data_IF_798204529069
#
_entry.id   IF_798204529069
#
_cell.length_a   1.000
_cell.length_b   1.000
_cell.length_c   1.000
_cell.angle_alpha   90.00
_cell.angle_beta   90.00
_cell.angle_gamma   90.00
#
_symmetry.space_group_name_H-M   'P 1'
#
loop_
_entity.id
_entity.type
_entity.pdbx_description
1 polymer ?
#
# COMPACT_ATOMS: atom_id res chain seq x y z
N UNK A 1 -14.98 44.07 -24.36
CA UNK A 1 -16.91 43.67 -24.89
C UNK A 1 -17.42 42.53 -24.51
N UNK A 2 -18.89 43.40 -23.51
CA UNK A 2 -19.12 42.32 -22.03
C UNK A 2 -20.60 41.93 -22.63
N UNK A 3 -21.12 41.20 -23.28
CA UNK A 3 -22.26 40.74 -23.58
C UNK A 3 -23.33 40.49 -22.41
N UNK A 4 -24.04 41.05 -22.18
CA UNK A 4 -25.24 40.63 -20.97
C UNK A 4 -26.61 40.02 -21.70
N UNK A 5 -27.34 39.68 -21.02
CA UNK A 5 -28.06 38.53 -21.55
C UNK A 5 -29.40 38.50 -20.35
N UNK A 6 -30.17 38.80 -21.25
CA UNK A 6 -31.37 39.08 -20.45
C UNK A 6 -32.36 38.00 -20.50
N UNK A 7 -33.24 37.66 -19.46
CA UNK A 7 -34.30 37.16 -18.90
C UNK A 7 -35.70 37.07 -19.82
N UNK A 8 -36.57 36.12 -20.79
CA UNK A 8 -37.63 36.81 -21.03
C UNK A 8 -38.40 35.93 -20.41
N UNK A 9 -39.22 36.51 -19.89
CA UNK A 9 -40.74 36.55 -18.94
C UNK A 9 -42.17 36.31 -20.06
N UNK A 10 -42.60 35.05 -19.62
CA UNK A 10 -44.36 35.10 -20.02
C UNK A 10 -44.02 33.63 -20.84
N UNK A 11 -45.17 33.00 -19.85
CA UNK A 11 -46.58 32.85 -20.08
C UNK A 11 -47.18 32.06 -19.19
N UNK A 12 -48.72 31.88 -18.46
CA UNK A 12 -49.32 31.68 -17.84
C UNK A 12 -50.60 31.20 -18.92
N UNK A 13 -50.79 29.55 -18.57
CA UNK A 13 -51.98 29.57 -18.76
C UNK A 13 -52.40 28.08 -18.00
N UNK A 14 -54.15 28.72 -17.52
CA UNK A 14 -54.83 27.73 -17.47
C UNK A 14 -55.41 26.66 -17.12
N UNK A 15 -56.06 26.30 -15.73
CA UNK A 15 -55.97 24.95 -15.01
C UNK A 15 -57.30 24.40 -16.70
N UNK A 16 -57.07 22.74 -16.72
CA UNK A 16 -58.51 22.05 -16.68
C UNK A 16 -58.37 20.83 -16.22
N UNK A 17 -59.38 20.13 -15.22
CA UNK A 17 -59.86 19.27 -14.30
C UNK A 17 -59.83 18.17 -15.27
N UNK A 18 -59.16 17.28 -14.79
CA UNK A 18 -59.44 16.00 -15.54
C UNK A 18 -59.61 14.54 -14.21
N UNK A 19 -60.31 15.05 -13.63
CA UNK A 19 -61.00 13.71 -12.90
C UNK A 19 -60.55 11.89 -13.82
N UNK A 20 -59.74 11.48 -13.75
CA UNK A 20 -59.91 10.44 -14.40
C UNK A 20 -58.90 8.72 -13.67
N UNK A 21 -59.39 8.40 -13.23
CA UNK A 21 -59.18 6.47 -12.89
C UNK A 21 -57.52 6.80 -12.89
N UNK A 22 -57.31 6.41 -11.65
CA UNK A 22 -55.72 5.89 -11.15
C UNK A 22 -56.13 4.38 -10.92
N UNK A 23 -55.84 3.77 -12.14
CA UNK A 23 -55.26 2.50 -12.85
C UNK A 23 -53.92 2.21 -11.72
N UNK A 24 -54.25 1.22 -11.03
CA UNK A 24 -52.36 1.15 -10.34
C UNK A 24 -50.78 1.00 -10.83
N UNK A 25 -50.72 2.02 -10.70
CA UNK A 25 -49.52 2.08 -11.36
C UNK A 25 -48.19 1.11 -10.63
N UNK A 26 -48.48 0.10 -10.99
CA UNK A 26 -47.71 -1.13 -10.17
C UNK A 26 -45.81 -0.48 -10.74
N UNK A 27 -45.81 0.73 -9.91
CA UNK A 27 -44.33 1.02 -9.28
C UNK A 27 -43.26 -0.06 -10.02
N UNK A 28 -42.95 0.14 -11.25
CA UNK A 28 -42.06 -1.13 -12.02
C UNK A 28 -40.49 -0.21 -11.63
N UNK A 29 -40.38 -0.31 -10.42
CA UNK A 29 -38.97 0.26 -9.87
C UNK A 29 -38.22 -0.63 -10.52
N UNK A 30 -37.86 -0.16 -11.93
CA UNK A 30 -36.53 -0.66 -12.64
C UNK A 30 -35.34 -1.52 -11.81
N UNK A 31 -35.27 -2.74 -12.22
CA UNK A 31 -34.71 -3.59 -11.02
C UNK A 31 -33.18 -3.08 -11.21
N UNK A 32 -32.98 -2.69 -10.06
CA UNK A 32 -31.85 -2.77 -9.52
C UNK A 32 -30.80 -1.56 -10.71
N UNK A 33 -31.05 -0.46 -10.56
CA UNK A 33 -29.86 0.95 -10.75
C UNK A 33 -29.19 0.58 -9.58
N UNK A 34 -27.58 0.10 -9.82
CA UNK A 34 -27.00 0.19 -8.71
C UNK A 34 -26.67 1.73 -8.20
N UNK A 35 -27.11 1.93 -7.13
CA UNK A 35 -26.79 2.61 -5.75
C UNK A 35 -25.51 2.99 -6.04
N UNK A 36 -25.03 4.30 -6.93
CA UNK A 36 -23.19 4.71 -6.08
C UNK A 36 -22.94 4.83 -4.81
N UNK A 37 -21.84 3.82 -5.08
CA UNK A 37 -21.21 3.31 -3.88
C UNK A 37 -21.92 2.14 -2.81
N UNK A 38 -22.94 1.93 -3.54
CA UNK A 38 -23.51 0.42 -2.55
C UNK A 38 -22.83 -0.77 -3.56
N UNK A 39 -22.36 -2.21 -2.51
CA UNK A 39 -21.80 -2.75 -3.17
C UNK A 39 -23.18 -3.75 -3.63
N UNK A 40 -22.70 -4.62 -5.04
CA UNK A 40 -23.63 -5.93 -5.37
C UNK A 40 -24.28 -6.74 -4.14
N UNK A 41 -25.59 -7.49 -4.32
CA UNK A 41 -25.95 -8.33 -2.99
C UNK A 41 -25.10 -9.23 -2.63
N UNK A 42 -24.47 -10.00 -3.72
CA UNK A 42 -23.38 -11.10 -3.40
C UNK A 42 -21.96 -11.03 -3.00
N UNK A 43 -21.42 -9.46 -3.51
CA UNK A 43 -20.25 -9.29 -2.79
C UNK A 43 -20.50 -8.31 -1.19
N UNK A 44 -21.40 -8.01 -1.32
CA UNK A 44 -21.74 -7.29 0.45
C UNK A 44 -22.26 -8.65 1.20
N UNK A 45 -22.89 -9.75 0.86
CA UNK A 45 -22.76 -10.91 1.00
C UNK A 45 -21.30 -11.53 1.99
N UNK A 46 -20.60 -11.85 0.91
CA UNK A 46 -19.26 -11.97 0.90
C UNK A 46 -18.68 -11.14 2.09
N UNK A 47 -18.73 -9.93 1.91
CA UNK A 47 -17.88 -9.37 2.70
C UNK A 47 -18.29 -9.70 4.37
N UNK A 48 -19.20 -9.84 4.02
CA UNK A 48 -20.04 -9.78 5.95
C UNK A 48 -19.47 -11.19 6.28
N UNK A 49 -19.43 -12.63 5.54
CA UNK A 49 -19.15 -13.95 5.83
C UNK A 49 -17.63 -13.64 6.25
N UNK A 50 -16.75 -12.48 5.22
CA UNK A 50 -15.30 -12.47 5.90
C UNK A 50 -15.19 -11.72 6.80
N UNK A 51 -16.05 -10.78 7.48
CA UNK A 51 -15.58 -10.03 8.53
C UNK A 51 -16.32 -11.31 9.96
N UNK A 52 -17.49 -11.71 9.62
CA UNK A 52 -17.78 -13.06 10.56
C UNK A 52 -16.47 -14.13 11.05
N UNK A 53 -16.06 -14.52 10.02
CA UNK A 53 -14.29 -15.33 9.71
C UNK A 53 -13.44 -14.96 10.66
N UNK A 54 -13.41 -13.23 10.37
CA UNK A 54 -12.15 -12.49 11.23
C UNK A 54 -12.36 -12.29 12.53
N UNK A 55 -13.35 -12.04 12.54
CA UNK A 55 -14.31 -12.19 13.98
C UNK A 55 -13.92 -13.85 15.24
N UNK A 56 -14.34 -14.63 14.27
CA UNK A 56 -13.89 -16.10 14.70
C UNK A 56 -12.59 -16.38 15.09
N UNK A 57 -11.86 -15.79 14.19
CA UNK A 57 -10.18 -16.03 14.11
C UNK A 57 -9.67 -15.24 15.23
N UNK A 58 -10.25 -13.95 15.68
CA UNK A 58 -9.59 -13.49 16.78
C UNK A 58 -10.45 -13.56 17.74
N UNK A 59 -11.44 -14.25 18.16
CA UNK A 59 -11.87 -15.14 18.99
C UNK A 59 -11.10 -16.21 19.96
N UNK A 60 -10.86 -16.91 18.53
CA UNK A 60 -9.69 -18.26 18.90
C UNK A 60 -8.58 -17.88 19.47
N UNK A 61 -8.13 -17.07 18.51
CA UNK A 61 -6.30 -16.56 19.30
C UNK A 61 -6.50 -16.11 20.56
N UNK A 62 -7.59 -15.46 20.96
CA UNK A 62 -7.79 -14.59 21.83
C UNK A 62 -7.39 -15.65 23.48
N UNK A 63 -8.80 -16.78 22.83
CA UNK A 63 -8.74 -17.94 23.68
C UNK A 63 -7.28 -18.53 24.14
N UNK A 64 -6.72 -18.86 22.88
CA UNK A 64 -5.38 -19.37 23.33
C UNK A 64 -4.37 -18.99 23.86
N UNK A 65 -4.62 -17.12 23.47
CA UNK A 65 -3.72 -16.44 24.56
C UNK A 65 -4.17 -16.41 25.69
N UNK A 66 -5.59 -16.07 26.35
CA UNK A 66 -5.78 -16.21 27.47
C UNK A 66 -5.23 -17.21 28.22
N UNK A 67 -5.40 -18.83 27.90
CA UNK A 67 -4.46 -20.65 27.69
C UNK A 67 -2.82 -19.77 28.11
N UNK A 68 -2.33 -19.20 27.47
CA UNK A 68 -0.97 -19.23 27.25
C UNK A 68 -0.53 -18.25 28.39
N UNK A 69 -1.27 -17.31 29.05
CA UNK A 69 -1.11 -16.70 30.11
C UNK A 69 -1.45 -17.46 31.73
N UNK A 70 -2.44 -18.09 31.44
CA UNK A 70 -2.57 -18.72 32.81
C UNK A 70 -1.46 -20.03 32.94
N UNK A 71 -0.63 -20.37 31.24
CA UNK A 71 -0.10 -21.75 31.50
C UNK A 71 1.21 -20.81 32.29
N UNK A 72 2.04 -19.90 31.73
CA UNK A 72 2.29 -18.69 32.21
C UNK A 72 2.81 -18.69 33.47
N UNK A 73 1.87 -17.85 34.03
CA UNK A 73 1.37 -17.75 35.52
C UNK A 73 1.82 -19.12 36.69
N UNK A 74 1.17 -19.80 36.26
CA UNK A 74 1.30 -21.43 37.02
C UNK A 74 2.54 -22.19 36.80
N UNK A 75 3.27 -22.08 36.13
CA UNK A 75 5.29 -22.30 35.65
C UNK A 75 5.60 -21.00 36.53
N UNK A 76 5.35 -19.90 36.58
CA UNK A 76 5.61 -18.68 37.25
C UNK A 76 5.98 -19.13 39.15
N UNK A 77 4.29 -19.53 39.71
CA UNK A 77 4.62 -19.83 40.98
C UNK A 77 5.19 -21.48 41.11
N UNK A 78 5.27 -22.38 40.46
CA UNK A 78 6.44 -23.36 40.50
C UNK A 78 7.67 -22.88 40.85
N UNK A 79 7.99 -21.64 39.92
CA UNK A 79 9.65 -21.58 39.76
C UNK A 79 9.69 -20.90 41.34
N UNK A 80 8.53 -19.91 41.87
CA UNK A 80 8.91 -19.45 42.96
C UNK A 80 9.05 -20.44 44.21
N UNK A 81 7.92 -21.19 44.15
CA UNK A 81 8.13 -22.24 44.89
C UNK A 81 9.72 -22.98 44.91
N UNK A 82 9.82 -23.13 43.90
CA UNK A 82 11.40 -24.24 43.83
C UNK A 82 12.03 -23.13 44.07
N UNK A 83 12.71 -22.10 44.07
CA UNK A 83 13.39 -20.81 44.26
C UNK A 83 13.17 -20.58 45.59
N UNK A 84 12.13 -20.69 46.56
CA UNK A 84 11.74 -20.98 48.11
C UNK A 84 12.81 -21.84 48.76
N UNK A 85 11.97 -23.05 48.55
CA UNK A 85 12.87 -24.26 48.78
C UNK A 85 14.79 -24.46 48.59
N UNK A 86 15.30 -24.06 47.60
CA UNK A 86 16.24 -23.80 47.47
C UNK A 86 16.71 -22.58 48.79
N UNK A 87 16.30 -21.57 48.46
CA UNK A 87 16.73 -20.83 49.70
C UNK A 87 16.35 -21.18 51.24
N UNK A 88 15.51 -21.80 51.42
CA UNK A 88 15.16 -22.41 52.99
C UNK A 88 15.78 -23.57 53.43
N UNK A 89 16.62 -24.39 52.67
CA UNK A 89 17.25 -25.82 52.52
C UNK A 89 18.47 -25.57 51.59
N UNK A 90 19.56 -25.32 51.52
CA UNK A 90 20.19 -25.16 50.71
C UNK A 90 21.13 -26.48 50.42
N UNK A 91 21.14 -27.46 51.74
CA UNK A 91 22.16 -27.96 51.74
C UNK A 91 21.00 -29.72 51.64
N UNK A 92 19.86 -29.43 51.69
CA UNK A 92 18.92 -30.73 51.49
C UNK A 92 17.66 -30.57 50.42
N UNK A 93 18.23 -29.83 49.33
CA UNK A 93 17.52 -29.40 47.83
C UNK A 93 17.60 -30.91 47.29
N UNK A 94 18.85 -31.51 46.85
CA UNK A 94 19.36 -32.38 46.37
C UNK A 94 18.95 -33.95 47.39
N UNK A 95 17.97 -34.80 45.79
CA UNK A 95 17.31 -36.01 46.31
C UNK A 95 15.87 -35.81 47.36
N UNK A 96 15.30 -34.61 47.33
CA UNK A 96 14.28 -33.88 47.80
C UNK A 96 13.02 -34.45 47.40
N UNK A 97 11.90 -35.51 47.51
CA UNK A 97 11.00 -35.84 46.34
C UNK A 97 10.37 -34.67 45.83
N UNK A 98 10.08 -33.41 46.92
CA UNK A 98 8.81 -32.44 46.14
C UNK A 98 9.61 -31.25 45.59
N UNK A 99 10.83 -31.20 45.60
CA UNK A 99 11.73 -30.53 44.81
C UNK A 99 11.65 -31.15 43.42
N UNK A 100 11.96 -32.29 43.14
CA UNK A 100 12.09 -33.05 42.05
C UNK A 100 10.71 -33.22 41.11
N UNK A 101 9.87 -33.04 42.15
CA UNK A 101 8.28 -33.15 41.50
C UNK A 101 8.15 -31.62 40.74
N UNK A 102 8.24 -30.82 41.68
CA UNK A 102 8.41 -29.36 40.92
C UNK A 102 8.68 -29.14 39.76
N UNK A 103 10.25 -29.30 39.95
CA UNK A 103 11.33 -29.30 38.63
C UNK A 103 10.60 -30.22 37.28
N UNK A 104 10.14 -31.48 37.62
CA UNK A 104 9.43 -32.46 36.68
C UNK A 104 8.31 -31.49 36.20
N UNK A 105 7.89 -30.82 36.99
CA UNK A 105 6.02 -29.95 36.39
C UNK A 105 6.44 -29.00 35.82
N UNK A 106 7.94 -28.20 36.34
CA UNK A 106 8.13 -26.91 35.56
C UNK A 106 8.49 -27.24 34.73
N UNK A 107 9.18 -28.62 34.00
CA UNK A 107 9.74 -28.84 32.65
C UNK A 107 8.17 -29.23 32.29
N UNK A 108 7.16 -30.10 32.41
CA UNK A 108 6.44 -30.46 31.79
C UNK A 108 5.73 -29.06 30.82
N UNK A 109 5.11 -28.01 32.06
CA UNK A 109 4.81 -26.60 31.94
C UNK A 109 5.35 -25.47 30.93
N UNK A 110 6.58 -26.17 30.44
CA UNK A 110 7.50 -25.55 29.60
C UNK A 110 6.99 -25.93 28.31
N UNK A 111 7.00 -27.24 28.36
CA UNK A 111 6.24 -28.24 26.57
C UNK A 111 5.37 -27.95 26.41
N UNK A 112 4.11 -27.33 27.48
CA UNK A 112 3.08 -27.36 27.27
C UNK A 112 2.54 -25.60 26.60
N UNK A 113 3.32 -24.61 27.58
CA UNK A 113 3.58 -23.65 26.61
C UNK A 113 4.29 -23.14 25.24
N UNK A 114 4.99 -24.38 24.84
CA UNK A 114 5.83 -23.89 24.07
C UNK A 114 4.46 -24.85 22.81
N UNK A 115 3.42 -25.06 23.06
CA UNK A 115 2.56 -26.34 22.28
C UNK A 115 2.00 -24.92 22.10
N UNK A 116 1.17 -24.62 23.46
CA UNK A 116 -0.01 -23.38 23.55
C UNK A 116 0.74 -22.12 22.68
N UNK A 117 2.00 -21.37 22.58
CA UNK A 117 2.85 -20.26 21.74
C UNK A 117 2.50 -20.68 20.52
N UNK A 118 3.06 -22.38 20.12
CA UNK A 118 3.31 -22.38 18.28
C UNK A 118 1.30 -22.23 18.02
N UNK A 119 0.54 -22.78 18.65
CA UNK A 119 -0.85 -22.28 18.70
C UNK A 119 -1.17 -21.47 18.61
N UNK A 120 -1.19 -20.27 19.53
CA UNK A 120 -1.77 -19.11 19.11
C UNK A 120 -1.22 -18.42 17.55
N UNK A 121 0.49 -18.28 17.68
CA UNK A 121 1.38 -17.99 16.83
C UNK A 121 0.69 -17.93 15.29
N UNK A 122 0.28 -19.36 15.11
CA UNK A 122 -1.15 -19.82 13.87
C UNK A 122 -2.25 -19.62 13.82
N UNK A 123 -2.41 -19.41 14.65
CA UNK A 123 -4.17 -18.79 14.90
C UNK A 123 -3.71 -16.85 15.04
N UNK A 124 -2.94 -16.64 15.35
CA UNK A 124 -2.58 -14.96 15.27
C UNK A 124 -2.86 -14.72 14.19
N UNK A 125 -1.78 -14.83 13.43
CA UNK A 125 -1.24 -15.26 11.72
C UNK A 125 -2.64 -15.25 10.41
N UNK A 126 -3.06 -16.10 11.26
CA UNK A 126 -4.45 -16.67 10.36
C UNK A 126 -5.56 -15.28 10.41
N UNK A 127 -5.64 -14.85 11.57
CA UNK A 127 -6.07 -13.48 12.16
C UNK A 127 -6.34 -12.04 11.26
N UNK A 128 -4.43 -12.15 12.01
CA UNK A 128 -3.90 -10.75 11.11
C UNK A 128 -4.23 -11.12 9.63
N UNK A 129 -4.05 -12.03 8.77
CA UNK A 129 -4.13 -11.92 7.63
C UNK A 129 -5.92 -11.87 7.27
N UNK A 130 -6.76 -12.59 7.66
CA UNK A 130 -8.21 -12.25 7.74
C UNK A 130 -8.56 -10.50 7.83
N UNK A 131 -8.07 -10.16 8.68
CA UNK A 131 -8.65 -8.99 9.19
C UNK A 131 -7.62 -7.93 8.04
N UNK A 132 -6.53 -8.58 7.61
CA UNK A 132 -6.02 -7.26 7.01
C UNK A 132 -6.72 -6.70 5.79
N UNK A 133 -7.14 -8.30 5.05
CA UNK A 133 -7.86 -8.03 3.84
C UNK A 133 -9.09 -7.92 4.11
N UNK A 134 -9.85 -7.55 5.29
CA UNK A 134 -11.06 -7.02 5.03
C UNK A 134 -10.64 -5.71 5.33
N UNK A 135 -10.20 -5.06 6.60
CA UNK A 135 -9.87 -3.54 5.86
C UNK A 135 -9.18 -3.23 4.67
N UNK A 136 -8.61 -3.99 3.76
CA UNK A 136 -8.07 -3.28 2.50
C UNK A 136 -9.72 -3.46 1.36
N UNK A 137 -10.29 -4.59 1.79
CA UNK A 137 -11.67 -4.30 1.17
C UNK A 137 -12.52 -3.42 1.33
N UNK A 138 -12.72 -2.88 2.88
CA UNK A 138 -13.40 -1.85 3.72
C UNK A 138 -12.86 -0.40 2.50
N UNK A 139 -11.40 0.11 2.86
CA UNK A 139 -10.60 0.88 2.47
C UNK A 139 -10.72 0.91 0.86
N UNK A 140 -11.12 0.86 0.30
CA UNK A 140 -10.94 -0.02 -1.35
C UNK A 140 -12.87 0.45 -1.70
N UNK A 141 -13.79 0.18 -0.75
CA UNK A 141 -15.12 0.37 -0.98
C UNK A 141 -15.26 1.67 -0.81
N UNK A 142 -14.65 2.47 0.47
CA UNK A 142 -14.84 3.67 0.75
C UNK A 142 -13.99 4.73 -0.41
N UNK A 143 -12.77 4.46 -0.75
CA UNK A 143 -12.26 5.00 -1.63
C UNK A 143 -12.95 5.02 -2.90
N UNK A 144 -13.90 4.16 -3.51
CA UNK A 144 -14.70 4.24 -4.70
C UNK A 144 -16.21 4.43 -4.25
N UNK A 145 -17.09 5.31 -3.02
CA UNK A 145 -17.81 5.38 -2.81
C UNK A 145 -18.80 6.17 -3.63
N UNK A 146 -18.12 6.89 -4.67
CA UNK A 146 -19.12 7.69 -5.55
C UNK A 146 -19.13 6.96 -7.03
N UNK A 147 -18.56 5.87 -6.86
CA UNK A 147 -18.23 5.69 -7.99
C UNK A 147 -19.31 4.00 -8.40
N UNK A 148 -19.96 3.66 -9.54
CA UNK A 148 -20.96 2.46 -9.22
C UNK A 148 -20.00 0.91 -9.97
N UNK A 149 -20.61 0.44 -8.73
CA UNK A 149 -19.51 -0.94 -8.23
C UNK A 149 -20.65 -2.22 -8.77
N UNK A 150 -20.34 -2.82 -9.72
CA UNK A 150 -20.70 -3.99 -10.74
C UNK A 150 -20.42 -5.26 -10.70
N UNK A 151 -20.90 -5.95 -10.32
CA UNK A 151 -21.19 -7.77 -10.71
C UNK A 151 -20.09 -7.97 -11.79
N UNK A 152 -18.73 -8.59 -11.42
CA UNK A 152 -18.16 -9.16 -12.52
C UNK A 152 -18.64 -10.16 -13.48
N UNK A 153 -18.64 -9.84 -14.94
CA UNK A 153 -18.92 -11.47 -15.53
C UNK A 153 -18.36 -11.99 -16.03
N UNK A 154 -17.54 -12.90 -15.19
CA UNK A 154 -16.33 -13.88 -15.99
C UNK A 154 -16.80 -15.01 -16.00
N UNK A 155 -16.35 -15.79 -16.91
CA UNK A 155 -16.71 -17.07 -16.67
C UNK A 155 -15.58 -17.90 -16.20
N UNK A 156 -15.99 -19.19 -15.35
CA UNK A 156 -15.16 -19.81 -14.71
C UNK A 156 -14.00 -19.94 -15.28
N UNK A 157 -12.86 -20.09 -15.18
CA UNK A 157 -11.53 -20.14 -15.15
C UNK A 157 -11.32 -21.87 -15.60
N UNK A 158 -10.77 -22.43 -16.55
CA UNK A 158 -10.61 -23.67 -17.22
C UNK A 158 -9.82 -24.64 -16.31
N UNK A 159 -9.72 -25.94 -15.67
CA UNK A 159 -8.39 -26.42 -15.03
C UNK A 159 -7.96 -26.93 -16.30
N UNK A 160 -6.69 -27.43 -16.25
CA UNK A 160 -5.71 -28.09 -16.72
C UNK A 160 -6.52 -29.37 -17.09
N UNK A 161 -5.61 -30.20 -18.10
CA UNK A 161 -6.03 -31.57 -18.24
C UNK A 161 -5.22 -32.33 -16.62
N UNK A 162 -6.28 -32.71 -15.65
CA UNK A 162 -5.71 -33.87 -14.28
C UNK A 162 -5.67 -32.90 -13.40
N UNK A 163 -5.78 -31.36 -13.95
CA UNK A 163 -5.33 -30.58 -12.40
C UNK A 163 -6.45 -30.29 -11.82
N UNK A 164 -6.24 -30.49 -10.37
CA UNK A 164 -7.08 -30.25 -9.21
C UNK A 164 -7.10 -28.66 -8.62
N UNK A 165 -8.17 -28.32 -8.52
CA UNK A 165 -8.05 -27.10 -8.34
C UNK A 165 -7.54 -26.17 -7.07
N UNK A 166 -6.88 -26.97 -5.93
CA UNK A 166 -5.71 -26.67 -5.62
C UNK A 166 -4.47 -26.46 -6.48
N UNK A 167 -4.19 -27.10 -7.51
CA UNK A 167 -2.77 -27.21 -8.78
C UNK A 167 -3.05 -25.97 -8.97
N UNK A 168 -4.11 -25.40 -9.59
CA UNK A 168 -4.94 -24.30 -10.14
C UNK A 168 -4.44 -22.92 -9.33
N UNK A 169 -4.85 -22.80 -8.28
CA UNK A 169 -4.58 -21.62 -7.16
C UNK A 169 -2.65 -21.62 -7.01
N UNK A 170 -2.02 -23.04 -6.97
CA UNK A 170 -0.77 -22.94 -6.73
C UNK A 170 0.01 -22.07 -8.46
N UNK A 171 -0.47 -22.51 -9.51
CA UNK A 171 -0.33 -22.04 -10.93
C UNK A 171 -0.43 -20.24 -10.47
N UNK A 172 -1.74 -20.09 -9.99
CA UNK A 172 -1.98 -18.69 -9.89
C UNK A 172 -1.30 -18.09 -9.28
N UNK A 173 -0.39 -18.31 -8.12
CA UNK A 173 0.56 -17.78 -7.03
C UNK A 173 1.99 -17.85 -7.61
N UNK A 174 2.14 -18.69 -8.23
CA UNK A 174 3.56 -19.03 -9.28
C UNK A 174 3.84 -17.80 -10.09
N UNK A 175 1.86 -17.62 -11.07
CA UNK A 175 2.23 -16.86 -12.09
C UNK A 175 2.22 -15.07 -11.39
N UNK A 176 1.53 -14.71 -10.46
CA UNK A 176 1.44 -13.34 -9.54
C UNK A 176 2.78 -13.25 -8.57
N UNK A 177 3.53 -14.02 -8.44
CA UNK A 177 5.04 -14.32 -8.12
C UNK A 177 5.88 -13.62 -9.47
N UNK A 178 5.50 -14.33 -10.35
CA UNK A 178 6.53 -13.81 -11.36
C UNK A 178 6.24 -12.52 -12.45
N UNK A 179 4.68 -11.86 -12.06
CA UNK A 179 4.03 -10.82 -12.23
C UNK A 179 4.82 -9.70 -11.65
N UNK A 180 4.83 -9.81 -10.53
CA UNK A 180 4.98 -9.10 -9.08
C UNK A 180 6.89 -8.88 -9.61
N UNK A 181 7.58 -9.41 -9.44
CA UNK A 181 8.62 -9.82 -10.52
C UNK A 181 9.18 -8.91 -11.72
N UNK A 182 8.29 -8.89 -12.27
CA UNK A 182 8.53 -7.72 -13.60
C UNK A 182 8.01 -6.74 -13.30
N UNK A 183 7.18 -6.08 -12.73
CA UNK A 183 6.23 -5.12 -11.82
C UNK A 183 7.70 -4.50 -11.29
N UNK A 184 8.46 -4.89 -10.08
CA UNK A 184 9.76 -4.49 -9.41
C UNK A 184 11.15 -4.45 -11.04
N UNK A 185 11.10 -4.68 -11.77
CA UNK A 185 12.08 -4.81 -12.75
C UNK A 185 11.46 -3.80 -13.82
N UNK A 186 10.44 -3.64 -13.63
CA UNK A 186 9.60 -2.14 -14.69
C UNK A 186 10.13 -1.25 -13.61
N UNK A 187 9.94 -1.19 -12.97
CA UNK A 187 10.06 0.04 -11.39
C UNK A 187 11.66 0.39 -11.23
N UNK A 188 12.23 -0.45 -11.30
CA UNK A 188 13.78 -0.20 -11.14
C UNK A 188 14.47 -0.05 -12.59
N UNK A 189 14.11 0.42 -13.40
CA UNK A 189 14.43 0.05 -15.24
C UNK A 189 15.01 1.83 -15.16
N UNK A 190 16.39 1.88 -15.40
CA UNK A 190 16.72 3.07 -15.28
C UNK A 190 16.06 4.08 -16.30
N UNK A 191 16.31 5.49 -16.53
CA UNK A 191 15.50 6.48 -17.47
C UNK A 191 17.03 5.84 -18.44
N UNK A 192 16.50 6.06 -19.90
CA UNK A 192 17.57 6.48 -21.25
C UNK A 192 18.49 7.55 -20.94
N UNK A 193 19.56 7.41 -20.89
CA UNK A 193 20.71 8.37 -21.45
C UNK A 193 20.25 9.71 -22.05
N UNK A 194 19.68 9.52 -23.34
CA UNK A 194 19.02 10.79 -23.97
C UNK A 194 18.23 11.33 -23.03
N UNK A 195 17.48 10.84 -22.28
CA UNK A 195 16.26 11.60 -21.69
C UNK A 195 17.14 12.24 -20.33
N UNK A 196 18.25 11.29 -19.60
CA UNK A 196 18.92 12.07 -18.54
C UNK A 196 19.67 12.81 -19.05
N UNK A 197 20.56 12.70 -20.31
CA UNK A 197 20.82 14.00 -20.49
C UNK A 197 19.96 15.34 -21.02
N UNK A 198 19.10 14.88 -21.48
CA UNK A 198 18.30 16.55 -21.48
C UNK A 198 18.03 17.33 -20.31
N UNK A 199 17.77 16.32 -19.42
CA UNK A 199 17.53 16.79 -17.76
C UNK A 199 18.43 17.64 -16.96
N UNK A 200 20.22 17.14 -17.51
CA UNK A 200 20.95 17.51 -17.01
C UNK A 200 21.40 18.74 -17.67
N UNK A 201 21.08 18.81 -18.99
CA UNK A 201 20.80 20.58 -19.64
C UNK A 201 19.92 21.21 -19.24
N UNK A 202 18.48 20.81 -19.11
CA UNK A 202 17.46 21.78 -18.59
C UNK A 202 18.09 22.04 -17.02
N UNK A 203 18.55 21.59 -15.95
CA UNK A 203 18.70 21.40 -14.87
C UNK A 203 20.31 22.93 -14.84
N UNK A 204 21.23 22.78 -15.92
CA UNK A 204 22.62 23.67 -16.27
C UNK A 204 21.67 24.59 -16.49
N UNK A 205 20.86 24.74 -17.51
CA UNK A 205 20.08 26.42 -17.88
C UNK A 205 19.56 27.14 -16.48
N UNK A 206 18.74 25.96 -15.91
CA UNK A 206 18.30 26.48 -14.67
C UNK A 206 19.39 27.49 -13.70
N UNK A 207 20.41 26.45 -13.39
CA UNK A 207 21.60 26.90 -12.65
C UNK A 207 22.06 28.27 -13.17
N UNK A 208 22.40 28.16 -14.85
CA UNK A 208 23.17 29.15 -15.21
C UNK A 208 22.04 30.87 -15.48
N UNK A 209 20.72 30.37 -15.30
CA UNK A 209 19.94 31.51 -15.38
C UNK A 209 19.95 32.38 -13.76
N UNK A 210 19.93 31.02 -12.70
CA UNK A 210 20.15 31.68 -11.21
C UNK A 210 21.55 32.18 -11.22
N UNK A 211 22.52 31.84 -11.63
CA UNK A 211 24.27 31.91 -11.31
C UNK A 211 24.59 33.56 -12.28
N UNK A 212 23.21 34.20 -12.81
CA UNK A 212 24.02 35.05 -13.82
C UNK A 212 24.05 36.56 -12.59
N UNK A 213 25.18 37.07 -12.61
CA UNK A 213 25.68 38.30 -11.76
C UNK A 213 24.82 39.59 -12.30
N UNK A 214 23.78 39.91 -10.93
CA UNK A 214 23.18 41.40 -11.50
C UNK A 214 23.91 42.52 -11.57
N UNK A 215 24.56 43.13 -13.01
CA UNK A 215 25.24 44.21 -13.14
C UNK A 215 24.75 45.87 -13.21
N UNK A 216 23.36 45.80 -12.67
CA UNK A 216 22.75 47.04 -12.57
C UNK A 216 23.20 47.96 -11.56
N UNK A 217 23.66 47.47 -10.78
CA UNK A 217 24.38 48.11 -9.43
C UNK A 217 25.75 48.67 -9.97
N UNK A 218 26.11 48.50 -10.80
CA UNK A 218 27.58 48.98 -11.31
C UNK A 218 27.08 50.16 -12.60
N UNK A 219 26.12 50.27 -12.82
CA UNK A 219 26.02 51.14 -13.96
C UNK A 219 25.09 52.30 -13.12
N UNK A 220 24.41 52.29 -11.59
CA UNK A 220 24.07 53.54 -10.50
C UNK A 220 25.40 53.60 -9.91
N UNK A 221 25.28 55.15 -9.20
CA UNK A 221 26.00 55.41 -8.60
C UNK A 221 26.13 55.12 -7.07
N UNK A 222 25.07 54.36 -6.80
CA UNK A 222 24.47 53.67 -5.61
C UNK A 222 25.37 52.37 -4.53
N UNK A 223 26.00 51.74 -5.95
CA UNK A 223 27.19 50.22 -4.85
C UNK A 223 28.01 50.02 -5.46
N UNK A 224 28.66 50.53 -7.32
CA UNK A 224 29.56 50.12 -7.45
C UNK A 224 29.96 48.95 -8.28
N UNK A 225 29.12 47.74 -7.60
CA UNK A 225 29.52 46.01 -7.23
C UNK A 225 28.56 45.73 -8.15
N UNK A 226 28.71 44.52 -8.77
CA UNK A 226 27.99 43.30 -8.81
C UNK A 226 26.95 42.90 -8.29
N UNK A 227 26.28 42.14 -8.12
CA UNK A 227 25.16 41.70 -7.31
C UNK A 227 25.41 39.71 -7.57
N UNK A 228 25.77 38.93 -6.76
CA UNK A 228 25.76 37.70 -7.49
C UNK A 228 24.35 36.81 -6.55
N UNK A 229 24.23 35.51 -7.04
CA UNK A 229 22.94 35.34 -6.69
C UNK A 229 24.04 34.10 -5.16
N UNK A 230 22.77 34.04 -4.34
CA UNK A 230 23.15 34.17 -2.50
C UNK A 230 22.67 32.64 -2.32
N UNK A 231 23.19 31.91 -1.81
CA UNK A 231 22.34 30.05 -1.33
C UNK A 231 20.97 31.45 -0.17
N UNK A 232 19.73 30.02 -0.24
CA UNK A 232 19.29 30.56 1.30
C UNK A 232 19.66 30.50 1.94
N UNK A 233 20.06 31.63 3.20
CA UNK A 233 20.82 30.97 4.26
C UNK A 233 20.71 29.41 5.32
N UNK A 234 21.63 28.54 4.62
CA UNK A 234 21.47 27.60 4.91
C UNK A 234 22.23 27.16 6.61
N UNK A 235 21.31 27.25 7.50
CA UNK A 235 21.73 27.00 8.95
C UNK A 235 22.74 25.87 8.79
N UNK A 236 24.09 26.67 9.42
CA UNK A 236 24.91 25.70 10.42
C UNK A 236 24.74 25.22 11.26
N UNK A 237 25.32 23.98 11.82
CA UNK A 237 25.37 23.71 13.35
C UNK A 237 26.56 24.19 13.89
N UNK A 238 26.28 25.94 14.48
CA UNK A 238 27.24 26.16 15.46
C UNK A 238 27.02 25.41 16.61
N UNK A 239 28.27 25.04 17.46
CA UNK A 239 28.95 24.57 18.71
C UNK A 239 29.13 26.31 19.56
N UNK A 240 28.14 26.44 19.82
CA UNK A 240 28.26 27.11 20.22
C UNK A 240 27.52 27.15 21.83
N UNK A 241 28.76 27.20 23.09
CA UNK A 241 28.48 26.99 24.06
C UNK A 241 28.05 25.38 24.07
N UNK A 242 28.68 24.61 24.15
CA UNK A 242 28.32 23.10 23.95
C UNK A 242 26.90 22.71 23.67
N UNK A 243 25.58 23.36 23.11
CA UNK A 243 24.73 22.98 22.82
C UNK A 243 24.50 23.35 20.98
N UNK A 244 23.86 22.65 20.31
CA UNK A 244 23.90 22.64 18.63
C UNK A 244 22.72 23.42 18.29
N UNK A 245 23.24 24.46 18.46
CA UNK A 245 21.78 26.13 18.14
C UNK A 245 22.17 26.11 16.10
N UNK A 246 20.99 25.94 15.68
CA UNK A 246 21.29 26.83 14.35
C UNK A 246 21.47 28.27 14.58
N UNK A 247 23.00 28.38 14.67
CA UNK A 247 23.20 30.16 13.99
C UNK A 247 23.38 30.24 12.75
N UNK A 248 22.20 31.51 12.43
CA UNK A 248 22.23 32.26 10.70
C UNK A 248 23.72 32.88 11.28
N UNK A 249 24.41 32.18 10.68
CA UNK A 249 25.82 32.74 10.07
C UNK A 249 25.23 33.76 8.98
N UNK A 250 25.41 35.47 9.33
CA UNK A 250 24.75 36.34 8.48
C UNK A 250 25.91 36.93 7.09
N UNK A 251 26.49 35.63 6.91
CA UNK A 251 27.09 35.86 5.95
C UNK A 251 26.93 35.39 4.76
N UNK A 252 26.24 36.22 4.01
CA UNK A 252 26.07 35.81 2.36
C UNK A 252 26.94 34.84 1.66
N UNK A 253 26.79 33.98 1.07
CA UNK A 253 27.11 32.85 0.73
C UNK A 253 26.57 32.27 -0.82
N UNK A 254 27.47 33.39 -1.65
CA UNK A 254 27.61 33.36 -2.96
C UNK A 254 27.17 31.78 -3.52
N UNK A 255 26.43 31.40 -4.65
CA UNK A 255 26.24 29.90 -5.49
C UNK A 255 27.01 29.76 -6.27
N UNK A 256 28.53 29.18 -5.91
CA UNK A 256 29.63 28.81 -6.71
C UNK A 256 29.06 27.95 -8.10
N UNK A 257 28.18 27.14 -7.57
CA UNK A 257 27.72 26.21 -8.68
C UNK A 257 27.39 26.46 -9.67
N UNK A 258 25.91 27.46 -9.61
CA UNK A 258 25.13 28.65 -10.69
C UNK A 258 25.83 29.61 -10.80
N UNK A 259 26.81 29.96 -10.94
CA UNK A 259 27.90 30.94 -10.99
C UNK A 259 28.99 30.11 -11.90
N UNK A 260 29.03 28.65 -11.84
CA UNK A 260 30.33 27.87 -12.37
C UNK A 260 29.22 27.34 -13.64
N UNK A 261 28.17 27.07 -13.43
CA UNK A 261 26.92 27.01 -14.63
C UNK A 261 26.95 28.03 -15.51
N UNK A 262 26.92 29.33 -15.37
CA UNK A 262 26.87 30.21 -16.15
C UNK A 262 27.97 30.65 -16.41
N UNK A 263 28.89 30.82 -16.16
CA UNK A 263 30.46 31.01 -16.54
C UNK A 263 30.97 30.04 -17.74
N UNK A 264 30.39 28.76 -17.50
CA UNK A 264 30.89 27.48 -18.34
C UNK A 264 29.98 26.60 -18.20
N UNK A 265 28.61 26.78 -19.07
CA UNK A 265 27.20 25.90 -19.40
C UNK A 265 28.09 24.57 -20.09
N UNK A 266 28.84 24.78 -20.85
CA UNK A 266 29.34 23.64 -22.34
C UNK A 266 29.87 22.47 -21.52
N UNK A 267 30.69 23.17 -21.01
CA UNK A 267 31.98 22.13 -20.33
C UNK A 267 31.22 21.53 -18.91
N UNK A 268 30.42 22.08 -18.10
CA UNK A 268 29.36 21.22 -16.96
C UNK A 268 28.93 20.42 -18.02
N UNK A 269 28.03 20.81 -18.75
CA UNK A 269 27.34 19.67 -19.71
C UNK A 269 27.93 18.46 -20.05
N UNK A 270 29.36 18.81 -20.48
CA UNK A 270 30.09 18.10 -21.50
C UNK A 270 30.57 16.79 -20.77
N UNK A 271 30.87 17.33 -19.18
CA UNK A 271 31.54 16.53 -18.51
C UNK A 271 30.20 15.66 -17.39
N UNK A 272 29.33 16.04 -17.39
CA UNK A 272 27.69 14.98 -16.76
C UNK A 272 27.58 14.12 -17.99
N UNK A 273 27.34 14.93 -19.05
CA UNK A 273 26.97 13.69 -20.47
C UNK A 273 27.98 12.64 -20.11
N UNK A 274 29.59 12.59 -20.36
CA UNK A 274 30.21 11.37 -20.62
C UNK A 274 30.20 10.79 -19.08
N UNK A 275 29.57 11.21 -18.20
CA UNK A 275 29.74 10.80 -17.22
C UNK A 275 28.15 9.43 -16.97
N UNK A 276 27.24 10.09 -17.58
CA UNK A 276 26.15 9.34 -18.22
C UNK A 276 26.45 8.52 -18.99
N UNK A 277 27.24 8.70 -20.05
CA UNK A 277 27.85 7.37 -20.82
C UNK A 277 28.24 6.42 -20.46
N UNK A 278 29.34 6.62 -19.61
CA UNK A 278 29.88 5.60 -18.40
C UNK A 278 28.89 4.58 -17.73
N UNK A 279 28.08 5.60 -17.06
CA UNK A 279 27.12 4.96 -16.19
C UNK A 279 25.45 4.28 -16.43
N UNK A 280 25.26 4.86 -18.16
CA UNK A 280 23.66 4.03 -18.45
C UNK A 280 24.11 2.78 -18.70
N UNK A 281 22.71 2.41 -18.76
CA UNK A 281 21.98 0.92 -19.27
C UNK A 281 21.07 1.10 -20.49
N UNK A 282 21.05 1.65 -21.25
CA UNK A 282 20.25 2.12 -22.16
C UNK A 282 19.64 0.92 -22.77
N UNK A 283 19.93 -0.64 -22.86
CA UNK A 283 19.50 -2.10 -23.14
C UNK A 283 18.51 -2.31 -22.39
N UNK A 284 18.17 -1.77 -20.89
CA UNK A 284 17.49 -1.85 -19.77
C UNK A 284 16.54 -0.71 -19.49
N UNK A 285 16.82 0.65 -20.08
CA UNK A 285 16.60 1.84 -19.67
C UNK A 285 15.15 1.75 -20.50
N UNK A 286 13.90 2.59 -19.79
CA UNK A 286 12.71 2.77 -20.15
C UNK A 286 12.46 4.18 -20.04
N UNK A 287 11.73 5.06 -21.23
CA UNK A 287 10.76 5.83 -20.95
C UNK A 287 10.12 6.13 -20.08
N UNK A 288 9.62 7.02 -19.37
CA UNK A 288 8.55 7.37 -18.79
C UNK A 288 7.29 6.92 -18.60
N UNK A 289 6.82 6.77 -19.93
CA UNK A 289 5.75 6.69 -21.33
C UNK A 289 5.66 5.01 -21.00
N UNK A 290 6.86 4.46 -21.57
CA UNK A 290 7.26 3.16 -21.55
C UNK A 290 6.87 2.62 -20.72
N UNK A 291 7.52 3.17 -19.37
CA UNK A 291 7.31 2.39 -17.77
C UNK A 291 6.04 2.65 -17.22
N UNK A 292 5.33 3.57 -17.90
CA UNK A 292 4.15 3.57 -16.68
C UNK A 292 2.71 2.91 -17.85
N UNK A 293 3.11 2.53 -18.89
CA UNK A 293 2.14 1.64 -20.49
C UNK A 293 2.64 0.32 -19.47
N UNK A 294 3.80 -0.44 -19.68
CA UNK A 294 4.44 -1.54 -19.12
C UNK A 294 3.94 -1.87 -17.68
N UNK A 295 3.29 -0.82 -16.49
CA UNK A 295 2.87 -1.05 -15.42
C UNK A 295 1.26 -1.25 -15.58
N UNK A 296 0.77 -0.51 -16.09
CA UNK A 296 -0.32 -0.75 -16.30
C UNK A 296 -0.92 -2.08 -16.66
N UNK A 297 -0.10 -2.21 -17.95
CA UNK A 297 -0.30 -3.74 -18.51
C UNK A 297 0.09 -4.98 -17.20
N UNK A 298 1.15 -4.92 -16.85
CA UNK A 298 1.36 -5.88 -15.72
C UNK A 298 0.00 -6.12 -14.46
N UNK A 299 -0.63 -4.87 -14.02
CA UNK A 299 -0.88 -4.62 -13.07
C UNK A 299 -2.60 -5.38 -13.72
N UNK A 300 -2.61 -5.07 -14.92
CA UNK A 300 -3.95 -6.04 -15.60
C UNK A 300 -3.84 -7.22 -15.22
N UNK A 301 -2.22 -7.84 -16.22
CA UNK A 301 -2.31 -9.19 -15.84
C UNK A 301 -2.55 -9.51 -13.92
N UNK A 302 -2.30 -9.33 -13.24
CA UNK A 302 -2.20 -9.46 -12.00
C UNK A 302 -3.50 -9.55 -11.78
N UNK A 303 -4.15 -8.62 -11.91
CA UNK A 303 -6.16 -8.56 -11.37
C UNK A 303 -6.26 -9.91 -12.20
N UNK A 304 -6.19 -9.92 -13.54
CA UNK A 304 -6.83 -11.13 -14.19
C UNK A 304 -6.48 -12.40 -13.29
N UNK A 305 -5.29 -12.87 -13.31
CA UNK A 305 -5.20 -13.66 -12.28
C UNK A 305 -4.98 -14.04 -11.06
N UNK A 306 -5.05 -12.70 -10.35
CA UNK A 306 -6.07 -13.19 -8.90
C UNK A 306 -7.50 -13.17 -8.80
N UNK A 307 -8.24 -13.05 -10.27
CA UNK A 307 -9.43 -13.06 -10.41
C UNK A 307 -9.98 -14.57 -10.88
N UNK A 308 -8.57 -15.09 -11.25
CA UNK A 308 -8.68 -16.45 -11.79
C UNK A 308 -8.57 -17.49 -10.38
N UNK A 309 -7.61 -16.85 -9.52
CA UNK A 309 -6.94 -18.02 -8.14
C UNK A 309 -8.55 -17.44 -7.21
N UNK A 310 -9.53 -16.46 -6.83
CA UNK A 310 -10.51 -16.51 -6.44
C UNK A 310 -11.78 -17.50 -7.37
N UNK A 311 -11.45 -17.17 -8.06
CA UNK A 311 -12.61 -18.31 -9.15
C UNK A 311 -12.07 -19.99 -8.33
N UNK A 312 -10.94 -20.18 -8.22
CA UNK A 312 -10.90 -21.47 -8.27
C UNK A 312 -10.99 -21.67 -6.52
N UNK A 313 -10.47 -20.60 -6.08
CA UNK A 313 -10.69 -20.29 -4.37
C UNK A 313 -12.27 -21.34 -4.06
N UNK A 314 -13.44 -20.29 -4.82
CA UNK A 314 -14.01 -20.32 -4.41
C UNK A 314 -15.10 -21.97 -5.05
N UNK A 315 -14.24 -22.93 -6.06
CA UNK A 315 -14.51 -24.05 -6.04
C UNK A 315 -14.07 -24.94 -5.36
N UNK A 316 -12.61 -24.34 -4.78
CA UNK A 316 -12.37 -25.52 -3.68
C UNK A 316 -13.10 -25.88 -2.62
N UNK A 317 -13.58 -24.34 -2.12
CA UNK A 317 -14.42 -24.39 -0.82
C UNK A 317 -15.90 -25.42 -0.98
N UNK A 318 -16.38 -25.31 -2.48
CA UNK A 318 -17.03 -26.09 -2.90
C UNK A 318 -17.37 -27.12 -2.61
N UNK A 319 -15.96 -27.80 -2.66
CA UNK A 319 -15.49 -29.56 -2.86
C UNK A 319 -15.00 -29.80 -1.26
N UNK A 320 -15.33 -28.75 -0.44
CA UNK A 320 -14.90 -29.33 0.87
C UNK A 320 -13.45 -28.66 0.98
N UNK A 321 -12.87 -28.31 0.30
CA UNK A 321 -11.15 -27.74 0.91
C UNK A 321 -11.52 -26.70 0.46
N UNK A 322 -10.94 -26.53 2.07
CA UNK A 322 -10.47 -24.51 2.79
C UNK A 322 -9.11 -24.31 2.56
N UNK A 323 -8.98 -23.37 1.86
CA UNK A 323 -7.70 -22.85 1.55
C UNK A 323 -7.63 -21.35 1.62
N UNK A 324 -6.61 -21.05 2.51
CA UNK A 324 -6.54 -19.51 3.16
C UNK A 324 -6.25 -18.45 1.68
N UNK A 325 -6.93 -17.41 1.69
CA UNK A 325 -7.23 -16.28 0.81
C UNK A 325 -5.76 -15.83 1.37
N UNK A 326 -4.90 -15.33 0.36
CA UNK A 326 -3.70 -13.89 0.67
C UNK A 326 -4.55 -12.75 0.78
N UNK A 327 -3.36 -12.42 2.10
CA UNK A 327 -3.72 -11.21 2.49
C UNK A 327 -3.91 -9.91 1.91
N UNK A 328 -3.18 -9.66 0.74
CA UNK A 328 -2.70 -9.28 -0.13
C UNK A 328 -3.25 -8.94 -1.44
N UNK A 329 -4.60 -9.92 -1.74
CA UNK A 329 -5.29 -10.27 -2.68
C UNK A 329 -6.26 -9.01 -2.58
N UNK A 330 -5.90 -8.64 -4.32
CA UNK A 330 -7.21 -7.09 -5.30
C UNK A 330 -8.41 -7.29 -4.09
N UNK A 331 -9.30 -6.36 -3.63
CA UNK A 331 -10.71 -6.22 -3.07
C UNK A 331 -11.35 -6.83 -4.44
N UNK A 332 -11.02 -5.88 -5.89
CA UNK A 332 -11.94 -6.55 -6.81
C UNK A 332 -11.69 -7.43 -7.08
N UNK A 333 -10.84 -7.93 -6.97
CA UNK A 333 -10.45 -9.90 -7.36
C UNK A 333 -11.31 -10.95 -6.29
N UNK A 334 -11.58 -10.28 -5.20
CA UNK A 334 -11.78 -11.20 -4.25
C UNK A 334 -13.23 -11.06 -3.89
N UNK A 335 -13.92 -9.64 -4.18
CA UNK A 335 -15.16 -9.58 -4.55
C UNK A 335 -16.01 -9.85 -5.50
N UNK A 336 -15.43 -9.83 -6.84
CA UNK A 336 -15.27 -11.17 -8.10
C UNK A 336 -16.76 -9.27 -8.79
N UNK A 337 -16.09 -7.96 -8.69
CA UNK A 337 -16.55 -6.97 -9.36
C UNK A 337 -15.52 -5.72 -9.79
N UNK A 338 -16.29 -5.23 -10.60
CA UNK A 338 -15.53 -3.83 -11.23
C UNK A 338 -15.99 -2.81 -11.08
N UNK A 339 -15.33 -1.36 -11.62
CA UNK A 339 -16.61 -0.18 -11.89
C UNK A 339 -17.13 0.27 -13.01
N UNK A 340 -17.59 0.29 -13.03
CA UNK A 340 -18.70 0.62 -14.00
C UNK A 340 -18.22 1.86 -15.03
N UNK A 341 -17.60 1.44 -16.29
CA UNK A 341 -16.77 1.98 -17.22
C UNK A 341 -15.40 2.21 -17.13
N UNK A 342 -15.05 1.30 -16.21
CA UNK A 342 -13.26 0.49 -16.44
C UNK A 342 -13.85 -0.43 -17.28
N UNK A 343 -13.39 -0.35 -18.26
CA UNK A 343 -13.89 -1.22 -19.29
C UNK A 343 -13.24 -2.76 -18.67
N UNK A 344 -13.85 -3.52 -19.13
CA UNK A 344 -14.07 -5.07 -18.66
C UNK A 344 -12.84 -5.27 -20.40
N UNK A 345 -11.61 -5.14 -19.91
CA UNK A 345 -10.22 -5.39 -20.76
C UNK A 345 -9.65 -6.57 -20.27
#
# INVERSE_FOLDING_TARGET
MTATVRPREGHRSIAQDVHGLNHGAHDYRVPNQAQPGSLPPDAAAQLRDMEATAQDLNAAANATFDRLQHEREDRALLQNSIAQMERAHPDQVEGDKEYERAKKSVAAQTARIAETSARYERQSAAWNAAARLVRSITEWHEAHADAPIVPLKQSSPRTGKGETALGAVERCRSRLAELRAEADRIEAAPLPSADAKAAVRAYVEALASRGRPDVRGMLSAASGKPHFANLPGVPVPSLEFGTLAPVALGGVVNDGLALLAWTQPDLLIASLDAEIDTLADDARAMTAVAQAVARAEVARQILAVERDEEAFLRMSVATGFLLDRRADADPRAVLMVTIAGEAAQ
#
